data_IF_492869357316
#
_entry.id   IF_492869357316
#
_cell.length_a   1.000
_cell.length_b   1.000
_cell.length_c   1.000
_cell.angle_alpha   90.00
_cell.angle_beta   90.00
_cell.angle_gamma   90.00
#
_symmetry.space_group_name_H-M   'P 1'
#
loop_
_entity.id
_entity.type
_entity.pdbx_description
1 polymer ?
#
# COMPACT_ATOMS: atom_id res chain seq x y z
N UNK A 1 -27.67 -7.47 -6.24
CA UNK A 1 -26.52 -8.09 -5.07
C UNK A 1 -25.76 -9.03 -6.16
N UNK A 2 -24.53 -9.25 -6.77
CA UNK A 2 -24.70 -10.37 -7.63
C UNK A 2 -24.03 -11.40 -7.02
N UNK A 3 -24.93 -12.67 -7.12
CA UNK A 3 -24.59 -13.95 -6.22
C UNK A 3 -22.75 -14.69 -6.88
N UNK A 4 -22.01 -14.01 -7.56
CA UNK A 4 -21.08 -14.30 -7.83
C UNK A 4 -19.52 -13.70 -6.74
N UNK A 5 -20.09 -12.84 -6.09
CA UNK A 5 -19.21 -12.15 -4.79
C UNK A 5 -19.42 -13.20 -3.40
N UNK A 6 -20.55 -14.06 -3.78
CA UNK A 6 -20.19 -15.25 -2.13
C UNK A 6 -19.50 -16.50 -2.18
N UNK A 7 -18.57 -16.69 -3.16
CA UNK A 7 -17.59 -17.85 -3.33
C UNK A 7 -16.41 -17.28 -3.44
N UNK A 8 -16.09 -16.21 -3.09
CA UNK A 8 -14.93 -15.78 -2.87
C UNK A 8 -14.36 -15.42 -1.50
N UNK A 9 -12.75 -15.70 -1.43
CA UNK A 9 -12.21 -15.34 -0.28
C UNK A 9 -12.25 -13.92 0.41
N UNK A 10 -12.48 -13.74 1.42
CA UNK A 10 -12.40 -12.16 2.51
C UNK A 10 -10.81 -12.25 2.74
N UNK A 11 -9.97 -11.49 2.08
CA UNK A 11 -8.73 -11.23 2.34
C UNK A 11 -8.66 -10.14 3.26
N UNK A 12 -9.70 -9.27 3.50
CA UNK A 12 -9.01 -7.96 4.56
C UNK A 12 -10.92 -7.84 4.87
N UNK A 13 -10.88 -7.73 5.96
CA UNK A 13 -12.22 -7.34 6.31
C UNK A 13 -12.01 -5.98 7.47
N UNK A 14 -13.04 -4.87 7.23
CA UNK A 14 -13.19 -3.59 7.95
C UNK A 14 -14.38 -3.29 8.77
N UNK A 15 -14.71 -3.40 10.32
CA UNK A 15 -15.76 -2.65 10.11
C UNK A 15 -15.63 -1.63 11.10
N UNK A 16 -16.29 -0.81 11.18
CA UNK A 16 -16.92 0.59 11.96
C UNK A 16 -15.39 1.46 12.23
N UNK A 17 -14.01 1.27 10.93
CA UNK A 17 -13.14 1.66 11.46
C UNK A 17 -13.33 3.19 11.51
N UNK A 18 -12.81 3.85 12.91
CA UNK A 18 -12.39 5.48 13.05
C UNK A 18 -11.09 5.55 13.55
N UNK A 19 -10.48 6.80 12.76
CA UNK A 19 -9.57 7.03 13.51
C UNK A 19 -9.00 8.70 13.95
N UNK A 20 -9.22 8.99 15.17
CA UNK A 20 -9.53 10.22 15.64
C UNK A 20 -8.20 10.90 16.02
N UNK A 21 -7.93 11.87 15.91
CA UNK A 21 -6.57 12.99 16.27
C UNK A 21 -6.98 13.82 17.42
N UNK A 22 -6.43 13.94 18.61
CA UNK A 22 -6.41 15.24 19.16
C UNK A 22 -5.47 16.48 19.01
N UNK A 23 -6.27 17.50 18.64
CA UNK A 23 -5.33 18.46 17.88
C UNK A 23 -5.66 19.58 19.24
N UNK A 24 -3.70 19.67 20.03
CA UNK A 24 -4.21 20.81 20.51
C UNK A 24 -3.76 22.34 19.70
N UNK A 25 -4.47 23.08 19.90
CA UNK A 25 -4.68 24.49 19.35
C UNK A 25 -3.36 25.50 20.60
N UNK A 26 -2.42 26.23 20.31
CA UNK A 26 -1.73 27.07 20.98
C UNK A 26 -2.49 27.88 22.15
N UNK A 27 -3.39 28.40 21.73
CA UNK A 27 -4.45 29.10 22.40
C UNK A 27 -5.40 28.38 23.37
N UNK A 28 -5.76 27.17 23.60
CA UNK A 28 -6.26 26.43 24.45
C UNK A 28 -6.20 26.71 25.84
N UNK A 29 -7.06 26.85 26.23
CA UNK A 29 -7.38 26.76 27.61
C UNK A 29 -6.92 25.56 28.60
N UNK A 30 -6.74 25.81 29.59
CA UNK A 30 -6.45 23.91 29.87
C UNK A 30 -7.81 23.08 30.81
N UNK A 31 -8.97 24.14 30.76
CA UNK A 31 -9.81 23.71 30.79
C UNK A 31 -10.90 23.34 29.54
N UNK A 32 -10.65 23.39 28.39
CA UNK A 32 -11.16 22.96 26.92
C UNK A 32 -10.73 21.84 26.45
N UNK A 33 -11.64 20.95 26.15
CA UNK A 33 -11.30 19.69 26.00
C UNK A 33 -10.23 20.24 24.44
N UNK A 34 -9.47 19.17 24.08
CA UNK A 34 -9.13 19.20 22.87
C UNK A 34 -9.82 19.35 21.71
N UNK A 35 -9.86 19.70 20.11
CA UNK A 35 -10.71 19.33 19.05
C UNK A 35 -9.95 17.98 18.39
N UNK A 36 -11.23 17.58 18.50
CA UNK A 36 -10.93 15.97 17.93
C UNK A 36 -10.96 16.30 16.12
N UNK A 37 -9.75 15.73 15.77
CA UNK A 37 -9.68 15.80 13.79
C UNK A 37 -10.20 14.35 13.70
N UNK A 38 -11.32 14.17 12.74
CA UNK A 38 -12.01 12.80 12.59
C UNK A 38 -10.93 12.50 11.23
N UNK A 39 -10.30 12.06 10.88
CA UNK A 39 -8.99 11.59 10.30
C UNK A 39 -9.89 10.39 9.09
N UNK A 40 -10.88 9.17 10.09
CA UNK A 40 -11.53 8.24 9.42
C UNK A 40 -12.59 7.97 10.24
N UNK A 41 -14.04 8.35 9.30
CA UNK A 41 -15.03 8.00 10.28
C UNK A 41 -16.52 7.43 10.13
N UNK A 42 -15.90 5.87 10.83
CA UNK A 42 -16.95 4.56 10.39
C UNK A 42 -16.83 4.09 9.01
N UNK A 43 -15.63 3.81 8.85
CA UNK A 43 -15.28 3.40 7.33
C UNK A 43 -15.39 1.25 7.26
N UNK A 44 -16.84 0.71 6.56
CA UNK A 44 -16.88 -0.87 6.60
C UNK A 44 -16.28 -0.86 5.30
N UNK A 45 -15.85 -2.40 5.03
CA UNK A 45 -15.77 -2.82 3.85
C UNK A 45 -15.16 -3.66 4.08
N UNK A 46 -15.16 -4.89 2.72
CA UNK A 46 -15.11 -6.16 2.68
C UNK A 46 -13.79 -6.27 1.27
N UNK A 47 -12.67 -6.66 1.15
CA UNK A 47 -12.05 -6.48 -0.25
C UNK A 47 -11.59 -8.14 -0.03
N UNK A 48 -11.55 -8.39 -1.26
CA UNK A 48 -12.19 -10.32 -1.92
C UNK A 48 -10.60 -10.26 -2.33
N UNK A 49 -10.35 -11.84 -2.90
CA UNK A 49 -9.12 -12.14 -3.21
C UNK A 49 -9.54 -11.73 -4.97
N UNK A 50 -8.42 -11.09 -6.14
CA UNK A 50 -8.51 -10.84 -7.32
C UNK A 50 -9.18 -9.45 -7.32
N UNK A 51 -9.80 -8.73 -6.03
CA UNK A 51 -10.48 -7.53 -6.06
C UNK A 51 -9.44 -6.48 -6.48
N UNK A 52 -9.63 -5.18 -6.79
CA UNK A 52 -9.08 -4.15 -6.89
C UNK A 52 -9.48 -2.57 -6.23
N UNK A 53 -9.32 -1.88 -4.93
CA UNK A 53 -10.10 -0.91 -3.99
C UNK A 53 -9.45 0.11 -4.69
N UNK A 54 -10.24 1.46 -5.27
CA UNK A 54 -9.43 2.66 -5.48
C UNK A 54 -9.96 3.31 -4.05
N UNK A 55 -9.39 4.12 -3.30
CA UNK A 55 -9.70 5.46 -2.65
C UNK A 55 -9.52 6.71 -3.12
N UNK A 56 -10.63 7.24 -3.38
CA UNK A 56 -10.35 8.35 -4.11
C UNK A 56 -11.12 9.65 -3.36
N UNK A 57 -10.24 10.52 -3.27
CA UNK A 57 -10.76 11.63 -3.03
C UNK A 57 -9.63 13.12 -2.58
N UNK A 58 -9.87 14.20 -1.95
CA UNK A 58 -9.20 15.65 -2.14
C UNK A 58 -7.93 15.55 -1.52
N UNK A 59 -6.92 16.33 -1.02
CA UNK A 59 -5.91 16.25 -0.34
C UNK A 59 -6.38 16.51 1.18
N UNK A 60 -5.82 15.48 2.30
CA UNK A 60 -5.84 15.99 3.15
C UNK A 60 -7.29 15.29 3.80
N UNK A 61 -8.20 14.50 3.09
CA UNK A 61 -9.75 13.89 3.43
C UNK A 61 -9.31 12.20 4.32
N UNK A 62 -8.25 11.83 4.58
CA UNK A 62 -7.73 11.25 5.50
C UNK A 62 -7.07 8.96 4.71
N UNK A 63 -7.08 10.03 3.31
CA UNK A 63 -6.63 8.02 2.60
C UNK A 63 -5.37 7.43 3.21
N UNK A 64 -4.55 8.11 3.09
CA UNK A 64 -3.40 7.93 3.61
C UNK A 64 -3.19 7.64 5.12
N UNK A 65 -3.81 8.39 5.81
CA UNK A 65 -4.26 7.73 7.20
C UNK A 65 -5.25 6.37 7.55
N UNK A 66 -6.26 6.46 6.23
CA UNK A 66 -6.68 4.93 6.36
C UNK A 66 -5.63 4.11 5.93
N UNK A 67 -5.45 4.27 4.83
CA UNK A 67 -4.39 3.06 4.42
C UNK A 67 -3.42 2.36 5.16
N UNK A 68 -2.81 3.72 6.33
CA UNK A 68 -1.70 3.09 7.55
C UNK A 68 -2.35 2.82 8.45
N UNK A 69 -3.25 2.95 8.97
CA UNK A 69 -4.55 2.36 9.94
C UNK A 69 -4.55 0.94 9.53
N UNK A 70 -5.19 0.66 8.04
CA UNK A 70 -4.79 -1.01 7.69
C UNK A 70 -4.03 -1.59 8.51
N UNK A 71 -2.23 -1.07 8.04
CA UNK A 71 -1.42 -1.52 8.23
C UNK A 71 -0.84 -1.87 10.20
N UNK A 72 -1.53 -1.12 10.46
CA UNK A 72 -1.34 -0.96 11.75
C UNK A 72 -0.24 -0.09 12.32
N UNK A 73 0.39 0.49 11.28
CA UNK A 73 1.27 2.12 11.34
C UNK A 73 0.57 3.28 12.13
N UNK A 74 -0.94 3.42 11.91
CA UNK A 74 -1.82 4.30 12.89
C UNK A 74 -2.43 3.33 13.34
N UNK A 75 -2.75 3.77 14.20
CA UNK A 75 -3.67 3.34 15.52
C UNK A 75 -4.90 3.61 15.30
N UNK A 76 -5.82 2.88 14.83
CA UNK A 76 -7.35 3.15 15.55
C UNK A 76 -8.11 3.59 16.68
N UNK A 77 -8.63 4.81 16.77
CA UNK A 77 -9.60 5.17 17.62
C UNK A 77 -10.41 3.89 18.23
N UNK A 78 -10.84 3.52 17.14
CA UNK A 78 -12.52 2.20 17.27
C UNK A 78 -12.54 1.45 15.99
N UNK A 79 -13.59 0.60 15.84
CA UNK A 79 -13.97 -0.61 14.61
C UNK A 79 -12.61 -1.89 14.84
N UNK A 80 -12.70 -2.79 13.80
CA UNK A 80 -12.04 -3.67 13.65
C UNK A 80 -11.36 -3.64 12.14
N UNK A 81 -10.02 -4.25 11.87
CA UNK A 81 -9.53 -4.65 11.03
C UNK A 81 -9.11 -6.02 11.15
N UNK A 82 -9.56 -7.01 10.06
CA UNK A 82 -9.36 -8.22 9.95
C UNK A 82 -8.76 -8.47 8.70
N UNK A 83 -7.55 -9.50 8.97
CA UNK A 83 -6.76 -9.88 7.73
C UNK A 83 -6.74 -11.97 7.09
N UNK A 84 -7.57 -12.11 6.74
CA UNK A 84 -7.16 -13.52 6.34
C UNK A 84 -8.16 -13.93 7.36
N UNK A 85 -9.19 -13.35 8.50
CA UNK A 85 -9.87 -13.44 9.46
C UNK A 85 -9.07 -13.24 10.67
N UNK A 86 -7.88 -13.00 10.79
CA UNK A 86 -7.26 -12.77 12.00
C UNK A 86 -7.12 -11.15 12.29
N UNK A 87 -7.83 -10.63 13.40
CA UNK A 87 -7.93 -9.42 13.70
C UNK A 87 -6.34 -8.71 14.07
N UNK A 88 -6.08 -7.50 13.24
CA UNK A 88 -5.21 -6.73 13.10
C UNK A 88 -5.05 -5.78 14.72
N UNK A 89 -6.14 -5.21 15.16
CA UNK A 89 -6.30 -4.23 15.95
C UNK A 89 -5.88 -5.09 17.62
N UNK A 90 -4.88 -4.61 18.06
CA UNK A 90 -4.08 -4.99 18.92
C UNK A 90 -3.17 -6.32 19.15
N UNK A 91 -2.46 -7.08 17.70
CA UNK A 91 -1.40 -7.44 17.44
C UNK A 91 -0.36 -7.30 18.17
N UNK A 92 0.24 -7.79 18.70
CA UNK A 92 1.36 -7.90 19.18
C UNK A 92 3.12 -7.75 18.09
N UNK A 93 3.74 -7.44 19.03
CA UNK A 93 5.20 -6.91 17.13
C UNK A 93 5.23 -7.86 16.49
N UNK A 94 5.73 -9.38 17.41
CA UNK A 94 5.66 -10.43 16.38
C UNK A 94 4.92 -11.28 15.44
N UNK A 95 3.54 -10.87 15.85
CA UNK A 95 2.59 -11.59 15.06
C UNK A 95 1.72 -10.07 13.79
N UNK A 96 2.92 -8.82 13.40
CA UNK A 96 2.32 -8.21 12.85
C UNK A 96 3.80 -9.22 11.38
N UNK A 97 4.81 -9.90 12.08
CA UNK A 97 5.76 -9.89 10.69
C UNK A 97 5.30 -10.99 10.00
N UNK A 98 4.38 -11.87 10.16
CA UNK A 98 3.70 -12.54 9.35
C UNK A 98 2.73 -11.40 8.64
N UNK A 99 1.95 -10.58 9.19
CA UNK A 99 0.76 -9.63 8.22
C UNK A 99 1.59 -9.42 7.48
N UNK A 100 2.93 -8.41 7.73
CA UNK A 100 3.63 -7.60 7.01
C UNK A 100 4.42 -8.54 5.66
N UNK A 101 4.70 -9.74 5.65
CA UNK A 101 5.08 -10.17 4.62
C UNK A 101 3.62 -10.63 3.85
N UNK A 102 2.53 -10.53 4.25
CA UNK A 102 1.50 -10.55 3.14
C UNK A 102 1.33 -9.43 2.79
N UNK A 103 0.98 -8.21 3.46
CA UNK A 103 0.97 -6.87 3.15
C UNK A 103 1.93 -5.99 2.75
N UNK A 104 2.49 -5.66 1.82
CA UNK A 104 3.34 -4.72 1.17
C UNK A 104 3.01 -3.25 0.71
N UNK A 105 3.53 -1.57 1.09
CA UNK A 105 3.08 -1.02 0.78
C UNK A 105 4.14 0.06 0.10
N UNK A 106 3.76 0.53 -1.32
CA UNK A 106 4.47 1.40 -1.86
C UNK A 106 3.99 2.91 -1.46
N UNK A 107 5.07 3.52 -0.86
CA UNK A 107 4.54 4.93 -0.37
C UNK A 107 4.77 5.99 -1.66
N UNK A 108 4.32 7.25 -1.39
CA UNK A 108 4.09 8.36 -1.86
C UNK A 108 5.18 8.90 -3.05
N UNK A 109 6.54 8.92 -1.97
CA UNK A 109 7.75 9.78 -2.09
C UNK A 109 8.89 8.32 -2.28
N UNK A 110 9.32 7.80 -3.12
CA UNK A 110 9.92 6.32 -2.78
C UNK A 110 11.30 6.85 -2.48
N UNK A 111 11.68 7.94 -2.83
CA UNK A 111 12.54 8.01 -3.24
C UNK A 111 13.49 8.78 -1.61
N UNK A 112 12.64 9.17 -0.61
CA UNK A 112 12.57 9.38 0.48
C UNK A 112 12.87 7.99 1.66
N UNK A 113 11.88 7.32 0.77
CA UNK A 113 12.09 5.83 1.41
C UNK A 113 12.60 4.79 1.41
N UNK A 114 13.78 5.29 0.28
CA UNK A 114 15.26 4.79 -0.31
C UNK A 114 16.41 4.98 1.15
N UNK A 115 17.31 4.06 1.48
CA UNK A 115 18.61 4.48 2.23
C UNK A 115 19.27 4.62 1.02
N UNK A 116 20.01 6.22 0.84
CA UNK A 116 21.33 6.39 -0.07
C UNK A 116 22.30 5.97 -0.35
N UNK A 117 22.27 5.43 0.95
CA UNK A 117 24.16 4.86 1.58
C UNK A 117 23.66 3.28 0.94
N UNK A 118 22.93 2.76 0.25
CA UNK A 118 22.59 1.11 0.22
C UNK A 118 22.64 1.31 -1.18
N UNK A 119 22.95 -0.09 -1.87
CA UNK A 119 22.93 -0.20 -3.50
C UNK A 119 21.31 -0.51 -3.45
N UNK A 120 20.82 -0.68 -4.92
CA UNK A 120 19.56 -1.09 -5.51
C UNK A 120 19.64 -2.58 -5.03
N UNK A 121 20.52 -3.00 -5.17
CA UNK A 121 20.35 -4.78 -4.71
C UNK A 121 19.89 -4.81 -3.57
N UNK A 122 20.87 -3.85 -2.42
CA UNK A 122 20.70 -3.98 -1.08
C UNK A 122 18.90 -3.79 -0.69
N UNK A 123 18.40 -2.51 -1.01
CA UNK A 123 17.15 -1.84 -0.99
C UNK A 123 16.18 -3.28 -1.19
N UNK A 124 16.33 -3.95 -2.79
CA UNK A 124 15.51 -4.77 -3.01
C UNK A 124 15.47 -5.87 -2.48
N UNK A 125 16.69 -6.11 -1.94
CA UNK A 125 16.95 -7.56 -1.05
C UNK A 125 16.09 -7.48 0.43
N UNK A 126 16.51 -5.81 1.01
CA UNK A 126 15.77 -6.13 2.63
C UNK A 126 14.82 -6.36 2.70
N UNK A 127 13.49 -6.76 1.90
CA UNK A 127 12.60 -7.52 2.75
C UNK A 127 12.66 -9.21 2.68
N UNK A 128 13.87 -9.47 1.56
CA UNK A 128 14.20 -10.92 1.99
C UNK A 128 14.98 -11.22 2.95
N UNK A 129 15.62 -10.57 3.36
CA UNK A 129 16.75 -10.58 4.22
C UNK A 129 16.07 -10.38 6.29
N UNK A 130 15.44 -9.26 6.03
CA UNK A 130 14.36 -9.37 6.95
C UNK A 130 13.54 -10.28 7.38
N UNK A 131 12.40 -10.94 6.07
CA UNK A 131 11.12 -11.83 6.01
C UNK A 131 11.79 -13.53 5.94
N UNK A 132 12.98 -13.69 5.31
CA UNK A 132 13.24 -15.04 5.14
C UNK A 132 15.06 -15.24 5.48
N UNK A 133 15.22 -14.92 6.65
CA UNK A 133 17.14 -14.95 6.85
C UNK A 133 17.79 -15.74 6.28
N UNK A 134 16.43 -17.42 6.49
CA UNK A 134 17.65 -18.43 6.08
C UNK A 134 18.00 -18.87 4.68
N UNK A 135 17.71 -17.57 3.47
CA UNK A 135 18.14 -17.76 2.32
C UNK A 135 19.55 -17.54 1.91
N UNK A 136 19.83 -18.25 1.07
CA UNK A 136 21.62 -18.40 0.31
C UNK A 136 21.72 -16.71 0.04
N UNK A 137 22.67 -16.34 0.05
CA UNK A 137 23.23 -14.90 -0.43
C UNK A 137 23.04 -15.02 -1.92
N UNK A 138 23.20 -16.41 -3.20
CA UNK A 138 23.09 -16.62 -4.19
C UNK A 138 21.73 -16.66 -4.41
N UNK A 139 20.73 -17.11 -3.44
CA UNK A 139 18.59 -17.04 -3.90
C UNK A 139 18.33 -15.85 -3.51
N UNK A 140 18.86 -14.98 -2.79
CA UNK A 140 18.44 -13.57 -2.63
C UNK A 140 18.86 -12.85 -3.95
N UNK A 141 20.24 -12.70 -4.39
CA UNK A 141 20.77 -12.14 -5.79
C UNK A 141 20.08 -12.41 -6.45
N UNK A 142 19.42 -13.90 -6.81
CA UNK A 142 18.82 -14.44 -7.87
C UNK A 142 17.39 -13.98 -8.09
N UNK A 143 17.26 -13.48 -7.19
CA UNK A 143 15.56 -13.29 -7.16
C UNK A 143 15.73 -11.58 -6.96
N UNK A 144 16.85 -11.20 -6.42
CA UNK A 144 16.86 -9.69 -7.11
C UNK A 144 16.75 -9.23 -8.15
N UNK A 145 17.96 -9.98 -8.70
CA UNK A 145 18.15 -9.80 -10.72
C UNK A 145 16.60 -10.04 -11.29
N UNK A 146 16.11 -11.27 -11.08
CA UNK A 146 14.80 -11.28 -11.79
C UNK A 146 13.76 -10.36 -11.45
N UNK A 147 13.44 -10.08 -10.23
CA UNK A 147 12.71 -8.71 -9.93
C UNK A 147 12.89 -7.56 -10.59
N UNK A 148 14.36 -7.14 -10.47
CA UNK A 148 14.95 -6.07 -11.36
C UNK A 148 14.45 -5.77 -12.58
N UNK A 149 14.50 -7.29 -13.59
CA UNK A 149 13.92 -7.84 -15.06
C UNK A 149 12.36 -7.28 -15.11
N UNK A 150 11.98 -7.94 -13.89
CA UNK A 150 9.88 -8.17 -13.61
C UNK A 150 9.70 -6.14 -13.97
N UNK A 151 10.62 -5.59 -13.01
CA UNK A 151 10.41 -4.23 -13.04
C UNK A 151 11.26 -3.21 -14.37
N UNK A 152 11.64 -3.80 -15.24
CA UNK A 152 12.12 -2.98 -15.85
C UNK A 152 13.50 -2.40 -15.98
N UNK A 153 14.08 -2.52 -14.72
CA UNK A 153 15.82 -2.36 -14.64
C UNK A 153 16.95 -3.55 -15.00
N UNK A 154 17.96 -2.49 -15.57
CA UNK A 154 18.66 -4.00 -15.86
C UNK A 154 19.91 -4.23 -14.77
N UNK A 155 19.58 -6.34 -14.64
CA UNK A 155 20.20 -6.49 -13.74
C UNK A 155 21.92 -6.48 -13.48
N UNK A 156 22.84 -5.99 -14.25
CA UNK A 156 24.04 -5.44 -14.34
C UNK A 156 24.36 -3.31 -13.40
N UNK A 157 22.92 -3.39 -13.36
CA UNK A 157 22.95 -2.27 -12.18
C UNK A 157 22.85 -2.09 -10.93
N UNK A 158 22.78 -3.44 -10.80
CA UNK A 158 22.12 -4.28 -9.10
C UNK A 158 23.26 -3.56 -8.20
N UNK A 159 24.65 -2.94 -8.22
CA UNK A 159 25.75 -2.48 -7.39
C UNK A 159 25.36 -1.02 -7.50
N UNK A 160 24.50 -0.23 -8.27
CA UNK A 160 24.54 1.32 -7.99
C UNK A 160 23.64 1.99 -6.87
N UNK A 161 23.88 3.25 -6.75
CA UNK A 161 22.88 3.84 -6.04
C UNK A 161 21.71 4.85 -6.14
N UNK A 162 20.77 5.02 -5.63
CA UNK A 162 19.49 5.87 -5.91
C UNK A 162 19.75 7.27 -6.78
N UNK A 163 20.76 7.61 -6.64
CA UNK A 163 21.18 9.08 -7.00
C UNK A 163 21.50 8.80 -8.77
N UNK A 164 22.17 7.69 -8.94
CA UNK A 164 22.44 7.22 -10.46
C UNK A 164 21.03 7.02 -11.04
N UNK A 165 20.32 6.88 -10.62
CA UNK A 165 18.56 6.85 -11.37
C UNK A 165 17.51 8.17 -11.78
N UNK A 166 17.04 7.82 -12.60
CA UNK A 166 15.76 8.94 -12.42
C UNK A 166 14.93 8.65 -11.19
N UNK A 167 13.94 9.54 -11.40
CA UNK A 167 12.58 9.72 -10.39
C UNK A 167 11.84 8.14 -10.39
N UNK A 168 11.75 7.93 -12.01
CA UNK A 168 10.71 6.74 -12.20
C UNK A 168 11.47 5.64 -12.19
N UNK A 169 12.68 5.95 -12.55
CA UNK A 169 13.29 4.55 -12.19
C UNK A 169 13.50 3.90 -10.27
N UNK A 170 13.69 5.29 -9.80
CA UNK A 170 13.69 4.77 -8.31
C UNK A 170 12.11 4.71 -7.67
N UNK A 171 11.23 4.77 -8.56
CA UNK A 171 9.59 4.30 -8.50
C UNK A 171 9.74 2.51 -8.40
N UNK A 172 10.16 2.74 -9.38
CA UNK A 172 10.31 0.99 -10.08
C UNK A 172 10.97 0.51 -8.87
N UNK A 173 12.33 0.57 -8.13
CA UNK A 173 12.96 0.51 -7.03
C UNK A 173 12.11 0.16 -5.89
N UNK A 174 11.38 1.19 -5.52
CA UNK A 174 10.45 1.06 -4.59
C UNK A 174 9.28 -0.25 -5.14
N UNK A 175 8.92 -0.13 -6.31
CA UNK A 175 7.76 -1.32 -6.60
C UNK A 175 8.28 -2.82 -6.37
N UNK A 176 9.80 -2.70 -6.32
CA UNK A 176 10.20 -3.71 -6.75
C UNK A 176 10.95 -4.70 -5.66
N UNK A 177 11.00 -3.13 -4.27
CA UNK A 177 11.10 -3.89 -3.45
C UNK A 177 9.90 -4.08 -2.16
N UNK A 178 8.96 -3.55 -2.46
CA UNK A 178 7.70 -4.33 -2.31
C UNK A 178 7.03 -5.47 -2.77
N UNK A 179 7.44 -6.14 -4.05
CA UNK A 179 7.01 -6.71 -4.51
C UNK A 179 7.70 -8.10 -4.26
N UNK A 180 9.21 -7.97 -3.75
CA UNK A 180 10.06 -8.98 -3.39
C UNK A 180 9.77 -10.48 -2.75
N UNK A 181 8.94 -9.63 -2.13
CA UNK A 181 8.06 -10.93 -0.99
C UNK A 181 6.75 -11.57 -1.75
N UNK A 182 6.58 -11.24 -2.73
CA UNK A 182 5.51 -12.19 -3.56
C UNK A 182 4.22 -11.43 -2.63
N UNK A 183 4.39 -10.25 -2.32
CA UNK A 183 2.51 -10.42 -1.25
C UNK A 183 1.21 -10.37 -1.56
N UNK A 184 0.49 -10.56 -1.09
CA UNK A 184 -0.90 -11.08 -1.04
C UNK A 184 -1.87 -9.75 -1.70
N UNK A 185 -1.74 -8.77 -0.82
CA UNK A 185 -2.15 -7.05 -0.69
C UNK A 185 -0.89 -6.35 -0.96
N UNK A 186 -1.12 -5.11 -1.88
CA UNK A 186 -0.05 -4.20 -1.86
C UNK A 186 -1.06 -2.99 -1.69
N UNK A 187 -0.62 -1.91 -0.97
CA UNK A 187 -1.41 -0.90 -0.60
C UNK A 187 -0.06 0.48 -1.15
N UNK A 188 -1.06 1.06 -2.17
CA UNK A 188 -0.27 2.59 -3.04
C UNK A 188 -1.08 3.58 -2.47
N UNK A 189 -0.37 4.46 -1.55
CA UNK A 189 -0.64 5.72 -1.28
C UNK A 189 0.31 6.47 -1.85
N UNK A 190 -0.87 7.11 -3.11
CA UNK A 190 -0.45 8.10 -4.00
C UNK A 190 1.04 7.80 -4.55
N UNK A 191 1.28 6.51 -5.11
CA UNK A 191 2.84 6.02 -5.70
C UNK A 191 2.85 6.78 -6.93
N UNK A 192 2.28 7.91 -7.60
CA UNK A 192 2.84 8.44 -8.85
C UNK A 192 2.23 10.02 -8.58
N UNK A 193 2.08 10.55 -7.11
CA UNK A 193 1.97 11.82 -7.22
C UNK A 193 3.15 12.75 -7.39
N UNK A 194 3.88 12.40 -7.03
CA UNK A 194 5.39 13.24 -7.25
C UNK A 194 5.68 12.81 -8.75
N UNK A 195 5.41 12.22 -9.44
CA UNK A 195 5.88 11.80 -11.07
C UNK A 195 5.40 12.91 -12.15
N UNK A 196 5.97 13.28 -12.89
CA UNK A 196 5.40 13.48 -14.55
C UNK A 196 4.18 12.57 -15.12
N UNK A 197 3.83 13.93 -15.83
CA UNK A 197 2.55 12.70 -16.16
C UNK A 197 2.58 11.26 -17.20
N UNK A 198 3.92 11.27 -17.71
CA UNK A 198 3.95 10.38 -19.20
C UNK A 198 4.69 9.34 -17.80
N UNK A 199 5.65 9.78 -16.91
CA UNK A 199 5.81 8.59 -15.77
C UNK A 199 4.95 7.84 -15.54
N UNK A 200 3.44 8.60 -14.64
CA UNK A 200 2.75 8.06 -14.21
C UNK A 200 1.82 7.24 -14.80
N UNK A 201 1.75 7.00 -16.57
CA UNK A 201 1.09 6.41 -17.21
C UNK A 201 2.31 5.18 -17.59
N UNK A 202 3.19 5.08 -17.28
CA UNK A 202 4.22 4.09 -17.24
C UNK A 202 4.30 3.24 -16.38
N UNK A 203 4.09 3.67 -14.68
CA UNK A 203 4.49 2.92 -13.86
C UNK A 203 2.66 2.51 -13.42
N UNK A 204 1.60 3.13 -13.83
CA UNK A 204 0.71 2.17 -13.71
C UNK A 204 0.36 1.33 -14.33
N UNK A 205 0.67 1.42 -15.52
CA UNK A 205 0.84 0.38 -16.40
C UNK A 205 1.90 -0.71 -16.03
N UNK A 206 2.93 -0.85 -15.46
CA UNK A 206 3.71 -1.50 -15.17
C UNK A 206 2.97 -2.29 -13.55
N UNK A 207 2.94 -1.89 -12.85
CA UNK A 207 1.53 -2.26 -11.18
C UNK A 207 0.44 -2.93 -11.88
N UNK A 208 -0.35 -2.72 -13.16
CA UNK A 208 -1.08 -3.63 -13.81
C UNK A 208 -0.51 -4.67 -14.24
N UNK A 209 0.90 -4.96 -15.20
CA UNK A 209 1.14 -5.96 -15.52
C UNK A 209 1.93 -6.97 -14.36
N UNK A 210 2.60 -6.58 -13.25
CA UNK A 210 2.76 -7.35 -12.68
C UNK A 210 1.29 -7.69 -11.96
N UNK A 211 0.52 -6.75 -11.64
CA UNK A 211 -0.91 -7.84 -10.80
C UNK A 211 -1.78 -8.47 -11.65
N UNK A 212 -1.55 -8.62 -12.93
CA UNK A 212 -2.04 -10.17 -13.90
C UNK A 212 -0.59 -11.17 -13.89
N UNK A 213 0.29 -10.99 -14.11
CA UNK A 213 1.66 -11.78 -13.68
C UNK A 213 1.70 -12.32 -12.41
N UNK A 214 1.47 -11.63 -12.10
CA UNK A 214 1.45 -12.75 -10.47
C UNK A 214 0.42 -13.06 -9.84
N UNK A 215 -0.36 -13.05 -10.05
CA UNK A 215 -2.08 -14.08 -10.66
C UNK A 215 -3.27 -14.12 -9.19
N UNK A 216 -2.84 -12.77 -8.11
CA UNK A 216 -3.36 -12.49 -7.39
C UNK A 216 -3.38 -11.40 -6.22
N UNK A 217 -2.80 -10.35 -7.34
CA UNK A 217 -2.08 -9.31 -5.80
C UNK A 217 -3.53 -8.93 -5.93
N UNK A 218 -3.90 -8.60 -4.91
CA UNK A 218 -5.60 -7.35 -4.42
C UNK A 218 -4.44 -6.36 -4.40
N UNK A 219 -4.92 -4.84 -5.03
CA UNK A 219 -4.19 -3.72 -5.20
C UNK A 219 -5.32 -2.35 -4.47
N UNK A 220 -4.76 -1.94 -3.41
CA UNK A 220 -5.52 -0.81 -3.26
C UNK A 220 -4.51 0.34 -3.35
N UNK A 221 -5.49 1.27 -4.30
CA UNK A 221 -4.94 2.48 -4.13
C UNK A 221 -5.60 3.60 -3.89
N UNK A 222 -4.85 4.30 -3.57
CA UNK A 222 -5.24 6.24 -2.98
C UNK A 222 -4.84 7.32 -4.61
N UNK A 223 -5.62 7.58 -4.61
CA UNK A 223 -5.96 8.54 -5.93
C UNK A 223 -6.51 10.19 -5.65
N UNK A 224 -5.95 10.95 -5.97
CA UNK A 224 -6.48 12.40 -5.82
C UNK A 224 -7.72 12.78 -6.79
N UNK A 225 -8.75 12.99 -6.30
CA UNK A 225 -10.05 13.47 -6.95
C UNK A 225 -10.32 14.83 -6.72
N UNK A 226 -11.35 15.81 -7.99
CA UNK A 226 -11.64 17.37 -7.41
C UNK A 226 -13.16 17.52 -6.87
N UNK A 227 -13.02 16.00 -5.80
CA UNK A 227 -14.72 16.33 -4.78
C UNK A 227 -14.17 16.64 -3.48
N UNK A 228 -14.98 17.15 -2.32
CA UNK A 228 -14.82 17.38 -1.79
C UNK A 228 -14.61 16.18 -0.18
N UNK A 229 -15.16 15.05 -0.91
CA UNK A 229 -15.44 13.68 -0.26
C UNK A 229 -14.77 12.72 -0.73
N UNK A 230 -13.87 11.72 0.11
CA UNK A 230 -13.03 10.48 -0.58
C UNK A 230 -14.66 9.87 -0.45
N UNK A 231 -14.35 8.72 -1.51
CA UNK A 231 -15.01 7.11 -2.02
C UNK A 231 -14.18 6.20 -2.38
N UNK A 232 -14.81 5.40 -1.53
CA UNK A 232 -14.36 3.96 -1.96
C UNK A 232 -14.80 3.45 -3.32
N UNK A 233 -13.87 2.82 -4.35
CA UNK A 233 -14.52 2.22 -5.84
C UNK A 233 -13.51 0.86 -5.57
N UNK A 234 -14.59 0.03 -6.10
CA UNK A 234 -14.06 -1.81 -6.08
C UNK A 234 -14.47 -1.77 -7.26
N UNK A 235 -13.49 -2.38 -8.13
CA UNK A 235 -13.57 -3.20 -9.23
C UNK A 235 -12.65 -4.51 -9.08
N UNK A 236 -13.66 -5.48 -10.12
CA UNK A 236 -12.78 -6.79 -10.11
C UNK A 236 -11.93 -7.12 -11.64
N UNK A 237 -10.72 -7.30 -11.34
CA UNK A 237 -9.73 -7.56 -12.47
C UNK A 237 -9.40 -5.91 -12.99
N UNK A 238 -9.76 -5.32 -14.07
CA UNK A 238 -9.12 -4.23 -14.97
C UNK A 238 -10.05 -3.11 -14.22
N UNK A 239 -9.05 -2.13 -13.87
CA UNK A 239 -9.53 -0.85 -12.92
C UNK A 239 -10.48 0.34 -14.22
N UNK A 240 -10.19 -0.33 -15.85
CA UNK A 240 -10.81 0.88 -16.53
C UNK A 240 -12.84 -0.05 -16.66
N UNK A 241 -13.31 -1.32 -16.28
CA UNK A 241 -14.18 -1.57 -16.52
C UNK A 241 -15.06 -1.66 -14.89
N UNK A 242 -16.59 -1.77 -15.54
CA UNK A 242 -17.92 -1.26 -14.26
C UNK A 242 -17.67 -1.40 -12.63
N UNK A 243 -18.17 -0.41 -12.48
CA UNK A 243 -17.28 -0.26 -11.17
C UNK A 243 -19.08 -0.60 -10.11
N UNK A 244 -18.44 -1.74 -9.68
CA UNK A 244 -19.82 -2.37 -8.41
C UNK A 244 -20.04 -2.14 -6.97
N UNK A 245 -19.56 -0.74 -6.50
CA UNK A 245 -19.41 -0.43 -5.55
C UNK A 245 -19.27 0.80 -5.18
N UNK A 246 -19.23 1.80 -4.96
CA UNK A 246 -19.21 2.90 -4.11
C UNK A 246 -19.79 3.39 -2.41
N UNK A 247 -18.90 3.39 -2.12
CA UNK A 247 -18.93 4.11 -0.33
C UNK A 247 -17.80 5.77 -0.16
N UNK A 248 -19.17 6.11 0.50
CA UNK A 248 -18.24 7.23 1.49
C UNK A 248 -17.33 7.11 2.65
N UNK A 249 -15.97 7.60 2.93
CA UNK A 249 -14.96 7.69 3.89
C UNK A 249 -15.34 8.98 4.84
#
# INVERSE_FOLDING_TARGET
MNAAIEQRKVLLEIADLKVHFDIKEGKQWFWQPPKTLKAVDGVTLRLYEGETLGVVGESGCGKSTFARAIIGLVKATDGKVAWLGKDLLGMRPDEWREVRSDIQMIFQDPLASLNPRMTIGEIIAEPLRTYHPKLSRQDVRDRVKAMMLKVGLLPNLINRYPHEFSGGQCQRIGIARALILEPKLIICDEPVSALDVSIQAQVVNLLQQLQREMGAIVDFYCARSGGRKAYIRSCIGDVSRSCDRIRHL
#
